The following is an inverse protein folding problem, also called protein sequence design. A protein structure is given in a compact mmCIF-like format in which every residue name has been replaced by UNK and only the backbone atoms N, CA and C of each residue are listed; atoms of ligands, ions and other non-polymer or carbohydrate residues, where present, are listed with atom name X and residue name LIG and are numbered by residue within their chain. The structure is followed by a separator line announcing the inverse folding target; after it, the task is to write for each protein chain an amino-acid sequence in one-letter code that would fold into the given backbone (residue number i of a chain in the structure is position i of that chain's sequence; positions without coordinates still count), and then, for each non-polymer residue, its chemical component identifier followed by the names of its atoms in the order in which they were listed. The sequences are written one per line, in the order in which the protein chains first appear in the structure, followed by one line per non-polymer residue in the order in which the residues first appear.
data_IF_233978067006
#
_entry.id   IF_233978067006
#
_cell.length_a   1.000
_cell.length_b   1.000
_cell.length_c   1.000
_cell.angle_alpha   90.00
_cell.angle_beta   90.00
_cell.angle_gamma   90.00
#
_symmetry.space_group_name_H-M   'P 1'
#
loop_
_entity.id
_entity.type
_entity.pdbx_description
1 polymer ?
#
# COMPACT_ATOMS: atom_id res chain seq x y z
N UNK A 1 7.97 20.45 -11.54
CA UNK A 1 7.83 20.07 -10.80
C UNK A 1 6.17 20.21 -9.88
N UNK A 2 5.82 19.06 -9.74
CA UNK A 2 4.12 19.38 -9.33
C UNK A 2 3.86 20.25 -7.92
N UNK A 3 3.23 20.38 -7.57
CA UNK A 3 3.25 20.94 -6.04
C UNK A 3 2.79 19.98 -5.20
N UNK A 4 3.33 19.98 -3.60
CA UNK A 4 2.86 18.65 -3.33
C UNK A 4 1.26 18.96 -2.86
N UNK A 5 0.81 17.75 -2.78
CA UNK A 5 -0.82 17.81 -2.43
C UNK A 5 -1.27 17.21 -1.50
N UNK A 6 -1.46 17.70 -0.57
CA UNK A 6 -1.95 17.14 0.91
C UNK A 6 -3.29 16.62 0.90
N UNK A 7 -3.59 15.06 1.08
CA UNK A 7 -4.46 14.44 1.12
C UNK A 7 -5.41 14.39 2.52
N UNK A 8 -6.02 15.01 3.70
CA UNK A 8 -6.43 14.69 4.84
C UNK A 8 -7.28 13.27 5.06
N UNK A 9 -8.55 12.93 4.04
CA UNK A 9 -9.32 11.45 3.64
C UNK A 9 -8.12 10.62 3.39
N UNK A 10 -6.72 10.30 3.24
CA UNK A 10 -5.95 9.23 3.24
C UNK A 10 -5.77 8.93 4.42
N UNK A 11 -6.00 9.48 5.63
CA UNK A 11 -5.96 9.25 6.88
C UNK A 11 -7.34 8.12 7.70
N UNK A 12 -8.41 8.47 6.92
CA UNK A 12 -9.44 7.49 7.04
C UNK A 12 -9.52 6.65 6.32
N UNK A 13 -8.92 6.50 4.86
CA UNK A 13 -8.82 5.78 3.89
C UNK A 13 -7.32 4.64 4.68
N UNK A 14 -6.44 4.86 5.59
CA UNK A 14 -6.02 4.09 6.16
C UNK A 14 -5.87 3.06 7.59
N UNK A 15 -7.11 4.20 8.04
CA UNK A 15 -8.31 3.13 9.17
C UNK A 15 -9.03 2.26 8.19
N UNK A 16 -9.41 2.56 7.52
CA UNK A 16 -10.55 1.51 6.66
C UNK A 16 -9.37 0.47 6.17
N UNK A 17 -8.54 0.51 5.64
CA UNK A 17 -7.05 -0.53 5.30
C UNK A 17 -6.54 -1.32 6.28
N UNK A 18 -6.65 -0.72 7.50
CA UNK A 18 -6.36 -1.35 9.08
C UNK A 18 -7.32 -2.26 9.36
N UNK A 19 -8.80 -1.91 9.08
CA UNK A 19 -9.74 -2.58 9.50
C UNK A 19 -10.01 -3.72 8.84
N UNK A 20 -9.68 -3.38 7.01
CA UNK A 20 -10.02 -4.47 6.18
C UNK A 20 -9.17 -5.85 6.35
N UNK A 21 -7.59 -5.42 7.03
CA UNK A 21 -6.76 -6.27 6.76
C UNK A 21 -6.80 -7.34 8.27
N UNK A 22 -7.62 -6.76 9.39
CA UNK A 22 -7.98 -7.39 10.65
C UNK A 22 -9.05 -8.44 10.10
N UNK A 23 -9.50 -7.40 9.53
CA UNK A 23 -10.80 -8.79 9.02
C UNK A 23 -10.88 -9.48 8.65
N UNK A 24 -9.77 -9.96 7.63
CA UNK A 24 -9.16 -10.88 6.85
C UNK A 24 -7.84 -11.54 7.32
N UNK A 25 -7.97 -11.67 8.87
CA UNK A 25 -7.13 -11.87 9.92
C UNK A 25 -5.47 -11.61 9.92
N UNK A 26 -5.35 -10.30 9.28
CA UNK A 26 -3.74 -9.91 9.59
C UNK A 26 -3.96 -8.95 10.79
N UNK A 27 -2.41 -9.56 11.42
CA UNK A 27 -2.75 -9.00 13.03
C UNK A 27 -1.34 -7.96 12.58
N UNK A 28 -1.42 -6.58 12.70
CA UNK A 28 -0.74 -5.73 12.80
C UNK A 28 0.62 -5.89 13.70
N UNK A 29 1.64 -5.59 13.51
CA UNK A 29 2.80 -5.36 14.05
C UNK A 29 3.57 -7.36 14.52
N UNK A 30 2.33 -8.43 13.80
CA UNK A 30 2.74 -9.40 13.45
C UNK A 30 3.38 -9.94 11.85
N UNK A 31 1.75 -9.38 11.50
CA UNK A 31 1.87 -9.71 9.48
C UNK A 31 2.29 -8.72 8.86
N UNK A 32 2.36 -7.77 9.15
CA UNK A 32 3.12 -6.27 8.75
C UNK A 32 2.81 -4.97 9.60
N UNK A 33 4.32 -4.19 9.31
CA UNK A 33 4.49 -3.73 10.04
C UNK A 33 3.74 -2.05 10.15
N UNK A 34 3.54 -1.26 8.99
CA UNK A 34 3.34 0.05 8.96
C UNK A 34 1.92 0.00 7.57
N UNK A 35 0.96 0.90 7.69
CA UNK A 35 0.24 1.13 6.65
C UNK A 35 1.21 3.07 6.70
N UNK A 36 1.65 3.11 5.37
CA UNK A 36 2.20 4.89 5.33
C UNK A 36 0.96 5.36 4.27
N UNK A 37 0.95 6.66 4.31
CA UNK A 37 0.27 7.36 3.75
C UNK A 37 1.34 8.13 2.07
N UNK A 38 0.66 7.30 0.65
CA UNK A 38 1.28 8.16 0.30
C UNK A 38 0.74 9.39 -0.80
N UNK A 39 0.58 10.36 -0.39
CA UNK A 39 0.29 11.96 -0.86
C UNK A 39 0.48 12.59 -2.04
N UNK A 40 1.52 12.15 -2.94
CA UNK A 40 2.10 12.38 -4.06
C UNK A 40 1.28 11.63 -5.21
N UNK A 41 0.52 10.22 -5.03
CA UNK A 41 0.19 9.43 -5.33
C UNK A 41 -1.15 9.17 -5.46
N UNK A 42 -1.83 9.87 -4.38
CA UNK A 42 -2.87 9.64 -3.25
C UNK A 42 -3.44 8.08 -3.35
N UNK A 43 -2.43 7.32 -2.13
CA UNK A 43 -2.37 5.88 -2.24
C UNK A 43 -1.51 5.39 -0.79
N UNK A 44 -2.09 4.00 -0.62
CA UNK A 44 -1.51 3.44 0.86
C UNK A 44 -0.54 2.63 0.53
N UNK A 45 0.89 2.66 1.15
CA UNK A 45 1.76 1.52 1.86
C UNK A 45 1.73 0.48 2.80
N UNK A 46 1.79 -0.85 2.13
CA UNK A 46 1.88 -1.69 3.48
C UNK A 46 2.74 -2.33 3.89
N UNK A 47 4.27 -1.82 4.94
CA UNK A 47 5.23 -2.70 5.04
C UNK A 47 5.82 -3.51 5.70
N UNK A 48 6.62 -4.16 5.65
CA UNK A 48 7.25 -5.04 6.50
C UNK A 48 6.32 -6.39 6.80
N UNK A 49 5.76 -6.89 5.21
CA UNK A 49 5.66 -8.02 5.20
C UNK A 49 5.85 -8.90 5.05
N UNK A 50 5.59 -9.93 5.85
CA UNK A 50 7.01 -11.63 6.53
C UNK A 50 7.22 -12.01 5.18
N UNK A 51 6.34 -12.43 4.28
CA UNK A 51 6.50 -13.56 2.84
C UNK A 51 5.78 -13.05 2.20
N UNK A 52 6.22 -13.49 0.91
CA UNK A 52 5.57 -13.80 -0.44
C UNK A 52 3.81 -13.51 -0.50
N UNK A 53 3.15 -14.55 0.37
CA UNK A 53 2.24 -15.04 -0.12
C UNK A 53 1.38 -13.88 1.21
N UNK A 54 1.79 -13.75 2.02
CA UNK A 54 0.49 -12.90 2.47
C UNK A 54 1.11 -11.19 2.10
N UNK A 55 1.98 -11.08 1.22
CA UNK A 55 2.03 -9.74 0.81
C UNK A 55 0.93 -9.74 -0.58
N UNK A 56 0.65 -11.29 -1.41
CA UNK A 56 -0.52 -11.40 -2.38
C UNK A 56 -1.64 -11.20 -2.11
N UNK A 57 -1.50 -11.54 -0.94
CA UNK A 57 -3.57 -11.54 -0.23
C UNK A 57 -3.65 -10.44 0.97
N UNK A 58 -2.63 -9.81 0.90
CA UNK A 58 -2.93 -8.17 1.44
C UNK A 58 -3.18 -7.29 0.18
N UNK A 59 -2.12 -7.62 -0.42
CA UNK A 59 -2.64 -6.82 -2.25
C UNK A 59 -4.03 -6.61 -2.78
N UNK A 60 -4.61 -8.53 -2.86
CA UNK A 60 -5.86 -8.75 -3.15
C UNK A 60 -7.12 -8.30 -1.85
N UNK A 61 -6.86 -7.67 -0.79
CA UNK A 61 -7.77 -7.30 0.16
C UNK A 61 -7.60 -6.05 0.28
N UNK A 62 -6.84 -5.33 -0.23
CA UNK A 62 -6.33 -3.64 -0.61
C UNK A 62 -7.43 -3.11 -1.92
N UNK A 63 -6.69 -3.98 -2.80
CA UNK A 63 -7.96 -4.26 -4.13
C UNK A 63 -9.32 -4.32 -4.14
N UNK A 64 -9.83 -5.14 -3.22
CA UNK A 64 -11.29 -5.56 -2.83
C UNK A 64 -11.74 -3.95 -2.00
N UNK A 65 -10.75 -3.83 -1.40
CA UNK A 65 -11.23 -2.00 -0.59
C UNK A 65 -11.07 -1.04 -1.56
N UNK A 66 -10.03 -1.03 -2.78
CA UNK A 66 -10.01 0.44 -3.41
C UNK A 66 -10.32 0.01 -4.73
N UNK A 67 -11.13 -1.18 -5.32
CA UNK A 67 -11.58 -1.51 -7.09
C UNK A 67 -11.69 -0.07 -7.76
N UNK A 68 -10.90 1.06 -7.86
CA UNK A 68 -11.24 1.92 -8.11
C UNK A 68 -9.65 2.68 -8.62
N UNK A 69 -8.70 2.12 -7.68
CA UNK A 69 -7.55 2.05 -7.88
C UNK A 69 -6.24 1.36 -8.73
N UNK A 70 -5.90 1.61 -9.84
CA UNK A 70 -5.47 0.69 -10.87
C UNK A 70 -4.15 0.68 -10.66
N UNK A 71 -3.29 1.79 -9.87
CA UNK A 71 -1.87 1.40 -9.92
C UNK A 71 -1.66 0.59 -8.18
N UNK A 72 -1.26 -0.72 -8.50
CA UNK A 72 -0.51 -1.57 -7.71
C UNK A 72 0.81 -2.23 -7.70
N UNK A 73 1.76 -2.13 -6.75
CA UNK A 73 3.12 -2.97 -6.87
C UNK A 73 3.20 -3.63 -5.22
N UNK A 74 3.76 -4.85 -6.04
CA UNK A 74 4.31 -5.60 -4.90
C UNK A 74 5.48 -6.16 -4.90
N UNK A 75 6.45 -5.99 -4.02
CA UNK A 75 7.72 -6.55 -4.20
C UNK A 75 8.20 -6.61 -2.96
N UNK A 76 9.61 -7.51 -2.89
CA UNK A 76 10.14 -7.45 -1.85
C UNK A 76 11.50 -6.38 -1.76
N UNK A 77 11.74 -5.49 -0.52
CA UNK A 77 12.77 -4.77 -0.48
C UNK A 77 13.69 -5.43 0.71
N UNK A 78 14.93 -5.31 0.10
CA UNK A 78 16.00 -5.92 0.31
C UNK A 78 16.76 -5.32 1.48
N UNK A 79 17.68 -6.45 2.32
CA UNK A 79 18.18 -5.86 3.61
C UNK A 79 19.28 -5.13 3.08
N UNK A 80 19.09 -3.76 4.16
CA UNK A 80 20.32 -2.85 4.22
C UNK A 80 19.91 -1.64 4.22
N UNK A 81 18.18 -1.27 4.53
CA UNK A 81 17.56 -0.38 5.14
C UNK A 81 17.16 -0.77 5.69
N UNK A 82 16.35 0.61 7.04
CA UNK A 82 15.46 0.30 8.11
C UNK A 82 14.57 -0.28 8.20
N UNK A 83 13.52 -0.71 6.93
CA UNK A 83 12.83 -1.55 6.90
C UNK A 83 12.50 -3.00 5.74
N UNK A 84 13.02 -4.41 6.63
CA UNK A 84 13.38 -4.88 5.37
C UNK A 84 11.75 -5.96 5.70
N UNK A 85 11.67 -6.43 4.14
CA UNK A 85 10.08 -7.32 4.21
C UNK A 85 9.50 -6.52 2.76
N UNK A 86 8.48 -7.66 2.41
CA UNK A 86 7.41 -7.36 1.10
C UNK A 86 7.08 -5.83 1.67
N UNK A 87 6.50 -5.30 0.59
CA UNK A 87 5.45 -3.58 0.63
C UNK A 87 4.36 -4.12 -0.69
N UNK A 88 3.14 -3.72 -0.55
CA UNK A 88 2.28 -3.55 -1.24
C UNK A 88 1.82 -1.77 -1.23
N UNK A 89 1.79 -1.43 -2.60
CA UNK A 89 1.67 -0.56 -2.61
C UNK A 89 0.37 -0.19 -2.98
N UNK A 90 -0.96 0.35 -2.84
CA UNK A 90 -2.21 0.77 -3.87
C UNK A 90 -2.11 2.13 -4.52
N UNK A 91 -2.90 3.00 -4.88
CA UNK A 91 -2.76 3.99 -5.71
C UNK A 91 -3.67 4.77 -6.51
N UNK A 92 -4.13 6.04 -6.39
CA UNK A 92 -5.37 6.43 -7.22
C UNK A 92 -4.59 6.98 -8.98
N UNK A 93 -3.41 7.74 -8.54
CA UNK A 93 -2.74 8.15 -9.55
C UNK A 93 -1.57 7.74 -9.73
N UNK A 94 -1.24 7.69 -10.85
CA UNK A 94 0.55 7.24 -11.24
C UNK A 94 1.30 7.94 -10.71
N UNK A 95 2.31 7.62 -10.02
CA UNK A 95 3.75 8.32 -9.97
C UNK A 95 4.37 9.13 -10.73
N UNK A 96 4.73 9.07 -11.68
CA UNK A 96 4.65 10.08 -13.20
C UNK A 96 3.72 10.06 -14.13
N UNK A 97 4.09 11.03 -15.02
CA UNK A 97 2.74 11.61 -15.66
C UNK A 97 2.58 10.61 -16.81
N UNK A 98 3.38 9.47 -16.99
CA UNK A 98 3.43 8.25 -17.86
C UNK A 98 3.84 6.95 -17.74
N UNK A 99 4.02 7.31 -16.18
CA UNK A 99 4.17 5.81 -15.84
C UNK A 99 3.07 4.81 -15.22
N UNK A 100 2.68 4.24 -16.28
CA UNK A 100 1.59 3.35 -16.02
C UNK A 100 2.15 1.84 -16.12
N UNK A 101 3.48 1.97 -15.69
CA UNK A 101 4.10 0.18 -15.62
C UNK A 101 3.17 -0.45 -13.97
N UNK A 102 2.69 0.66 -13.16
CA UNK A 102 1.83 -0.74 -12.01
C UNK A 102 0.24 -0.45 -12.34
N UNK A 103 0.16 -0.41 -13.49
CA UNK A 103 -1.65 -0.36 -13.55
C UNK A 103 -1.51 -1.92 -14.38
N UNK A 104 -2.72 -2.25 -13.60
CA UNK A 104 -3.33 -3.96 -13.20
C UNK A 104 -4.55 -4.38 -14.03
#
# INVERSE_FOLDING_TARGET
MKAFAFYPELFELRTSALDALADSGFAWLTDFGSVDLLHDVYGLEVCGITDAESARAIEDVLRTLFPAWPYVRCYLKDFGDRDPGWKVIIARDPETADDDSWKT
#
